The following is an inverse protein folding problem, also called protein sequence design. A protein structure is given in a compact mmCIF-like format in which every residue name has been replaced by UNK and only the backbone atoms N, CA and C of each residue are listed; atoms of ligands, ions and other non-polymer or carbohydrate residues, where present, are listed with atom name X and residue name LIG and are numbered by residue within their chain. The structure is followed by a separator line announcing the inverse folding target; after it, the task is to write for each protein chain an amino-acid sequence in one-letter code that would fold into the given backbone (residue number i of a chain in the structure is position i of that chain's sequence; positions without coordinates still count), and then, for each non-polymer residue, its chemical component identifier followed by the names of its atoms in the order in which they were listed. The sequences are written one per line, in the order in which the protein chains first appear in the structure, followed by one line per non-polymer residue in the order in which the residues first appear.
data_IF_792967333999
#
_entry.id   IF_792967333999
#
_cell.length_a   1.000
_cell.length_b   1.000
_cell.length_c   1.000
_cell.angle_alpha   90.00
_cell.angle_beta   90.00
_cell.angle_gamma   90.00
#
_symmetry.space_group_name_H-M   'P 1'
#
loop_
_entity.id
_entity.type
_entity.pdbx_description
1 polymer ?
#
# COMPACT_ATOMS: atom_id res chain seq x y z
N UNK A 1 -28.00 -31.12 -44.43
CA UNK A 1 -27.50 -31.20 -43.74
C UNK A 1 -27.05 -29.97 -42.53
N UNK A 2 -27.55 -29.84 -41.55
CA UNK A 2 -27.69 -28.51 -40.63
C UNK A 2 -25.87 -28.52 -39.96
N UNK A 3 -25.13 -27.96 -40.07
CA UNK A 3 -24.05 -27.69 -39.82
C UNK A 3 -23.90 -27.78 -37.74
N UNK A 4 -24.61 -27.98 -37.16
CA UNK A 4 -24.27 -28.11 -35.82
C UNK A 4 -23.31 -27.12 -34.83
N UNK A 5 -22.42 -27.77 -35.47
CA UNK A 5 -21.10 -27.05 -34.87
C UNK A 5 -21.05 -25.67 -34.67
N UNK A 6 -21.48 -24.60 -35.61
CA UNK A 6 -21.68 -23.46 -34.88
C UNK A 6 -22.12 -22.53 -33.92
N UNK A 7 -22.98 -23.63 -33.36
CA UNK A 7 -24.05 -23.14 -32.40
C UNK A 7 -23.39 -23.52 -31.54
N UNK A 8 -22.63 -24.57 -30.75
CA UNK A 8 -21.94 -24.99 -30.02
C UNK A 8 -20.66 -23.81 -30.05
N UNK A 9 -19.73 -24.03 -30.88
CA UNK A 9 -18.95 -22.67 -30.44
C UNK A 9 -19.25 -20.97 -29.66
N UNK A 10 -20.70 -20.94 -30.55
CA UNK A 10 -21.27 -19.82 -30.12
C UNK A 10 -22.05 -19.74 -28.51
N UNK A 11 -22.14 -20.65 -28.22
CA UNK A 11 -22.90 -20.90 -26.80
C UNK A 11 -21.39 -20.94 -25.63
N UNK A 12 -20.64 -22.00 -26.22
CA UNK A 12 -19.09 -21.68 -25.53
C UNK A 12 -18.75 -20.55 -25.17
N UNK A 13 -18.54 -19.75 -26.35
CA UNK A 13 -18.51 -18.19 -26.27
C UNK A 13 -18.95 -17.71 -25.34
N UNK A 14 -20.44 -17.48 -25.25
CA UNK A 14 -20.94 -16.85 -24.14
C UNK A 14 -20.95 -16.85 -22.92
N UNK A 15 -20.32 -18.09 -22.70
CA UNK A 15 -20.01 -18.50 -21.12
C UNK A 15 -18.47 -18.22 -20.66
N UNK A 16 -17.74 -18.37 -22.02
CA UNK A 16 -16.13 -18.67 -21.72
C UNK A 16 -15.77 -17.20 -21.47
N UNK A 17 -17.01 -15.97 -21.65
CA UNK A 17 -16.18 -14.61 -21.84
C UNK A 17 -16.48 -13.78 -20.38
N UNK A 18 -17.89 -13.95 -19.39
CA UNK A 18 -17.94 -13.60 -18.91
C UNK A 18 -17.03 -14.73 -17.31
N UNK A 19 -16.73 -15.90 -17.71
CA UNK A 19 -17.00 -17.14 -16.77
C UNK A 19 -14.62 -16.34 -16.43
N UNK A 20 -13.95 -16.02 -18.05
CA UNK A 20 -12.69 -15.31 -17.91
C UNK A 20 -12.22 -14.07 -16.72
N UNK A 21 -13.26 -13.26 -17.66
CA UNK A 21 -13.53 -11.95 -16.96
C UNK A 21 -13.87 -12.45 -15.34
N UNK A 22 -14.79 -13.25 -14.84
CA UNK A 22 -14.64 -13.47 -13.57
C UNK A 22 -13.37 -14.11 -13.08
N UNK A 23 -12.77 -14.61 -13.58
CA UNK A 23 -11.62 -15.41 -13.19
C UNK A 23 -10.42 -14.16 -12.69
N UNK A 24 -10.26 -13.04 -14.13
CA UNK A 24 -9.48 -12.09 -13.85
C UNK A 24 -10.08 -11.41 -12.66
N UNK A 25 -10.64 -10.60 -12.24
CA UNK A 25 -11.41 -10.40 -11.63
C UNK A 25 -10.72 -10.72 -9.82
N UNK A 26 -11.14 -11.99 -9.72
CA UNK A 26 -10.64 -13.00 -8.66
C UNK A 26 -8.76 -12.80 -8.72
N UNK A 27 -8.02 -12.77 -9.82
CA UNK A 27 -6.92 -12.61 -9.57
C UNK A 27 -6.28 -11.30 -8.93
N UNK A 28 -7.14 -10.05 -10.09
CA UNK A 28 -6.54 -8.68 -9.49
C UNK A 28 -7.01 -8.27 -7.96
N UNK A 29 -8.42 -8.49 -7.52
CA UNK A 29 -8.44 -8.44 -6.25
C UNK A 29 -7.48 -9.04 -4.84
N UNK A 30 -7.32 -10.56 -5.36
CA UNK A 30 -6.07 -11.29 -4.49
C UNK A 30 -4.49 -10.47 -4.48
N UNK A 31 -4.20 -10.11 -5.89
CA UNK A 31 -2.84 -9.20 -6.30
C UNK A 31 -3.58 -8.31 -5.20
N UNK A 32 -4.13 -7.17 -5.21
CA UNK A 32 -4.14 -5.86 -4.42
C UNK A 32 -4.10 -6.29 -3.01
N UNK A 33 -5.14 -7.44 -2.35
CA UNK A 33 -4.64 -7.99 -1.01
C UNK A 33 -3.10 -8.21 -0.46
N UNK A 34 -2.57 -9.13 -1.64
CA UNK A 34 -1.68 -9.83 -1.35
C UNK A 34 -0.46 -8.76 -1.05
N UNK A 35 -0.47 -7.40 -2.31
CA UNK A 35 0.22 -6.40 -1.88
C UNK A 35 -0.06 -5.77 -0.95
N UNK A 36 -0.97 -5.38 -0.70
CA UNK A 36 -1.05 -4.71 0.70
C UNK A 36 -0.90 -5.13 2.51
N UNK A 37 -1.23 -6.99 2.19
CA UNK A 37 0.08 -7.82 2.97
C UNK A 37 1.25 -7.39 3.33
N UNK A 38 1.56 -7.26 1.99
CA UNK A 38 3.00 -6.96 1.83
C UNK A 38 3.77 -5.84 2.49
N UNK A 39 3.05 -4.72 1.93
CA UNK A 39 3.01 -3.25 2.58
C UNK A 39 2.95 -3.46 3.98
N UNK A 40 2.18 -3.78 4.49
CA UNK A 40 1.89 -4.13 6.18
C UNK A 40 3.19 -4.62 6.94
N UNK A 41 3.47 -5.67 5.86
CA UNK A 41 4.69 -6.82 6.61
C UNK A 41 6.03 -5.74 6.68
N UNK A 42 6.43 -4.98 5.49
CA UNK A 42 7.52 -4.30 5.34
C UNK A 42 7.29 -3.43 5.90
N UNK A 43 5.96 -2.29 6.89
CA UNK A 43 6.17 -0.98 7.12
C UNK A 43 6.21 -1.75 8.57
N UNK A 44 6.38 -3.06 9.34
CA UNK A 44 6.39 -3.79 10.63
C UNK A 44 7.85 -3.83 10.30
N UNK A 45 8.15 -4.37 9.70
CA UNK A 45 9.47 -4.59 9.73
C UNK A 45 10.79 -3.52 9.79
N UNK A 46 9.94 -2.07 9.30
CA UNK A 46 10.90 -0.60 9.46
C UNK A 46 10.47 -0.49 10.97
N UNK A 47 9.46 -0.30 10.82
CA UNK A 47 9.08 -0.03 12.37
C UNK A 47 10.14 -0.93 13.82
N UNK A 48 10.14 -1.87 13.44
CA UNK A 48 11.00 -2.64 14.30
C UNK A 48 12.25 -1.59 14.55
N UNK A 49 13.34 -1.19 13.52
CA UNK A 49 14.44 -0.63 13.39
C UNK A 49 14.26 0.53 14.33
N UNK A 50 13.15 1.52 14.10
CA UNK A 50 13.16 2.78 14.62
C UNK A 50 12.65 2.55 16.51
N UNK A 51 11.99 1.30 16.59
CA UNK A 51 11.43 1.16 17.88
C UNK A 51 12.50 0.70 18.52
N UNK A 52 13.74 0.18 18.27
CA UNK A 52 14.47 -0.41 19.08
C UNK A 52 15.79 0.31 19.08
N UNK A 53 15.73 1.61 18.08
CA UNK A 53 16.68 2.58 18.32
C UNK A 53 17.70 2.69 17.57
N UNK A 54 18.12 1.23 16.39
CA UNK A 54 18.77 0.94 15.30
C UNK A 54 18.37 1.85 14.24
N UNK A 55 17.79 2.75 14.29
CA UNK A 55 17.16 3.59 12.98
C UNK A 55 18.26 4.43 13.37
N UNK A 56 17.82 5.25 14.76
CA UNK A 56 18.61 6.30 15.27
C UNK A 56 20.17 6.04 15.25
N UNK A 57 20.66 5.13 15.59
CA UNK A 57 22.18 4.93 15.74
C UNK A 57 22.81 5.34 14.20
N UNK A 58 22.31 4.41 13.20
CA UNK A 58 22.54 4.37 11.94
C UNK A 58 22.77 5.32 11.47
N UNK A 59 21.55 6.41 11.81
CA UNK A 59 21.41 7.73 11.05
C UNK A 59 20.57 7.21 9.78
N UNK A 60 19.23 6.81 10.12
CA UNK A 60 18.68 6.29 8.88
C UNK A 60 17.62 7.27 8.42
N UNK A 61 17.28 7.77 6.96
CA UNK A 61 16.89 8.67 6.62
C UNK A 61 15.69 8.02 5.45
N UNK A 62 14.68 8.98 5.48
CA UNK A 62 13.59 8.49 4.81
C UNK A 62 13.35 7.32 3.57
N UNK A 63 14.67 8.23 2.83
CA UNK A 63 14.80 7.42 1.46
C UNK A 63 15.49 5.75 1.40
N UNK A 64 16.27 5.81 3.08
CA UNK A 64 16.80 4.33 3.73
C UNK A 64 15.46 2.99 3.76
N UNK A 65 14.86 4.19 4.54
CA UNK A 65 12.94 3.51 4.79
C UNK A 65 12.47 2.81 3.36
N UNK A 66 12.21 3.65 2.91
CA UNK A 66 11.61 3.88 1.95
C UNK A 66 12.03 2.34 1.20
N UNK A 67 13.45 2.41 0.58
CA UNK A 67 14.01 1.16 0.00
C UNK A 67 13.74 -0.12 0.72
N UNK A 68 14.06 -0.15 1.99
CA UNK A 68 13.79 -1.15 2.78
C UNK A 68 12.53 -1.32 2.76
N UNK A 69 11.18 -0.61 2.74
CA UNK A 69 10.06 -1.02 2.70
C UNK A 69 9.89 -1.52 1.29
N UNK A 70 10.34 -1.57 0.05
CA UNK A 70 9.71 -1.49 -1.39
C UNK A 70 11.07 -2.98 -1.31
N UNK A 71 12.26 -3.43 -0.76
CA UNK A 71 12.49 -4.22 -1.03
C UNK A 71 11.90 -5.52 -0.49
N UNK A 72 11.03 -5.42 -0.27
CA UNK A 72 10.09 -6.36 0.33
C UNK A 72 9.02 -6.81 -0.52
N UNK A 73 8.67 -6.25 -1.91
CA UNK A 73 8.08 -6.04 -2.41
C UNK A 73 8.93 -6.65 -3.70
N UNK A 74 10.17 -7.38 -3.91
CA UNK A 74 10.91 -7.82 -4.25
C UNK A 74 10.84 -7.50 -6.21
N UNK A 75 11.31 -6.13 -6.15
CA UNK A 75 10.85 -5.04 -6.96
C UNK A 75 10.07 -5.03 -8.20
N UNK A 76 8.84 -5.98 -7.50
CA UNK A 76 7.47 -6.02 -8.29
C UNK A 76 6.82 -4.79 -7.78
N UNK A 77 5.54 -4.31 -9.10
CA UNK A 77 4.32 -3.53 -8.42
C UNK A 77 5.82 -1.94 -8.84
N UNK A 78 6.34 -1.60 -8.92
CA UNK A 78 6.87 0.17 -8.68
C UNK A 78 6.91 0.62 -7.52
N UNK A 79 7.17 0.04 -6.61
CA UNK A 79 7.50 0.81 -5.33
C UNK A 79 7.82 1.90 -4.67
N UNK A 80 9.54 2.01 -5.29
CA UNK A 80 10.33 2.84 -5.11
C UNK A 80 9.71 4.05 -5.42
N UNK A 81 9.24 4.24 -6.30
CA UNK A 81 8.37 5.90 -7.02
C UNK A 81 6.96 5.80 -6.38
N UNK A 82 6.39 5.19 -6.43
CA UNK A 82 5.30 5.70 -5.75
C UNK A 82 4.53 5.53 -4.38
N UNK A 83 5.73 5.06 -3.37
CA UNK A 83 5.29 4.99 -2.22
C UNK A 83 5.68 6.46 -1.53
N UNK A 84 4.70 6.74 -0.68
CA UNK A 84 4.83 7.78 0.15
C UNK A 84 4.67 7.20 1.43
N UNK A 85 5.63 8.21 2.36
CA UNK A 85 6.05 7.63 3.52
C UNK A 85 5.96 8.70 4.81
N UNK A 86 5.43 9.06 5.73
CA UNK A 86 4.94 9.86 7.37
C UNK A 86 5.57 9.38 8.14
N UNK A 87 7.18 9.55 8.55
CA UNK A 87 7.31 9.03 10.04
C UNK A 87 7.43 10.37 10.95
N UNK A 88 6.34 10.17 11.79
CA UNK A 88 6.14 11.28 12.79
C UNK A 88 6.14 11.50 14.02
N UNK A 89 6.75 12.05 14.83
CA UNK A 89 6.63 12.27 16.59
C UNK A 89 5.52 12.69 16.95
N UNK A 90 5.29 12.13 17.75
CA UNK A 90 3.37 12.54 18.61
C UNK A 90 3.68 12.31 19.91
N UNK A 91 3.08 13.24 20.62
CA UNK A 91 2.96 13.59 22.04
C UNK A 91 2.10 12.72 23.15
N UNK A 92 1.32 11.80 22.43
CA UNK A 92 0.51 11.15 23.03
C UNK A 92 -0.33 10.04 22.08
N UNK A 93 -0.82 8.78 22.46
CA UNK A 93 -1.80 7.89 21.96
C UNK A 93 -3.05 8.79 21.43
N UNK A 94 -3.35 9.84 22.54
CA UNK A 94 -4.60 10.01 22.42
C UNK A 94 -4.40 11.19 21.07
N UNK A 95 -3.40 11.92 21.04
CA UNK A 95 -3.32 13.45 20.18
C UNK A 95 -3.32 12.70 18.90
N UNK A 96 -3.23 11.42 18.79
CA UNK A 96 -2.98 10.90 17.21
C UNK A 96 -4.75 11.75 16.08
N UNK A 97 -4.27 12.33 15.56
CA UNK A 97 -5.70 12.74 14.26
C UNK A 97 -5.01 11.98 13.22
N UNK A 98 -5.51 11.29 12.55
CA UNK A 98 -5.65 10.53 11.04
C UNK A 98 -6.40 11.70 9.78
N UNK A 99 -5.41 12.26 9.70
CA UNK A 99 -5.81 12.95 8.24
C UNK A 99 -6.43 11.87 7.30
N UNK A 100 -7.43 12.57 6.94
CA UNK A 100 -7.75 11.69 4.96
C UNK A 100 -6.14 12.15 4.29
N UNK A 101 -5.80 11.03 3.66
CA UNK A 101 -4.83 11.23 2.91
C UNK A 101 -5.12 11.73 1.37
N UNK A 102 -6.40 11.47 1.07
CA UNK A 102 -6.94 11.86 -0.06
C UNK A 102 -7.93 13.55 0.24
N UNK A 103 -7.19 14.15 -0.71
CA UNK A 103 -7.82 15.93 -0.72
C UNK A 103 -8.94 15.74 -1.42
N UNK A 104 -9.96 16.68 -1.31
CA UNK A 104 -11.55 16.52 -1.78
C UNK A 104 -11.44 16.30 -3.77
N UNK A 105 -10.42 16.62 -4.11
CA UNK A 105 -10.16 16.32 -5.68
C UNK A 105 -9.44 15.67 -5.99
N UNK A 106 -9.28 14.53 -5.13
CA UNK A 106 -8.95 13.02 -5.16
C UNK A 106 -7.58 12.44 -5.55
N UNK A 107 -6.48 13.72 -4.93
CA UNK A 107 -5.22 13.76 -5.01
C UNK A 107 -5.04 12.90 -3.56
N UNK A 108 -3.67 12.79 -4.12
CA UNK A 108 -3.15 12.02 -3.01
C UNK A 108 -2.40 13.23 -1.88
N UNK A 109 -2.75 13.95 -0.78
CA UNK A 109 -2.13 15.16 -0.08
C UNK A 109 -1.12 14.82 1.01
N UNK A 110 -0.50 13.49 1.02
CA UNK A 110 0.25 13.66 1.97
C UNK A 110 1.30 14.05 2.33
N UNK A 111 2.12 15.09 3.10
CA UNK A 111 3.64 15.04 2.76
C UNK A 111 4.11 13.93 3.85
N UNK A 112 5.45 13.82 3.18
CA UNK A 112 6.42 12.94 3.23
C UNK A 112 7.27 13.62 4.81
N UNK A 113 7.55 13.13 5.35
CA UNK A 113 8.54 13.52 6.22
C UNK A 113 9.03 12.37 7.31
N UNK A 114 10.07 12.64 8.00
CA UNK A 114 10.67 11.53 8.81
C UNK A 114 11.39 11.82 10.11
N UNK A 115 10.88 12.17 11.34
CA UNK A 115 11.11 12.18 13.05
C UNK A 115 10.46 10.93 13.48
N UNK A 116 12.15 10.34 13.32
CA UNK A 116 11.98 9.05 14.02
C UNK A 116 11.65 8.54 15.61
N UNK A 117 12.03 10.21 16.76
CA UNK A 117 12.07 10.55 17.63
C UNK A 117 12.86 9.81 18.85
N UNK A 118 13.32 9.52 19.83
CA UNK A 118 14.06 9.64 20.88
C UNK A 118 13.63 8.33 21.86
N UNK A 119 14.43 7.82 22.55
CA UNK A 119 13.98 7.00 23.64
C UNK A 119 12.56 7.10 24.29
N UNK A 120 11.50 6.05 24.56
CA UNK A 120 10.45 6.57 25.18
C UNK A 120 9.31 7.18 24.05
N UNK A 121 9.71 8.04 23.01
CA UNK A 121 8.99 8.70 22.20
C UNK A 121 7.97 8.15 21.64
N UNK A 122 6.41 8.50 21.50
CA UNK A 122 5.44 8.17 20.10
C UNK A 122 5.68 8.34 19.14
N UNK A 123 6.01 7.32 18.17
CA UNK A 123 6.22 7.36 16.60
C UNK A 123 5.02 7.08 15.57
N UNK A 124 4.77 7.66 14.85
CA UNK A 124 3.54 7.59 14.38
C UNK A 124 3.99 7.29 12.33
N UNK A 125 4.10 6.21 12.06
CA UNK A 125 4.16 5.41 10.97
C UNK A 125 3.26 5.30 9.89
N UNK A 126 3.00 6.15 8.73
CA UNK A 126 2.01 6.04 7.78
C UNK A 126 2.98 5.83 6.49
N UNK A 127 2.52 4.44 5.93
CA UNK A 127 2.63 4.53 4.24
C UNK A 127 1.70 4.27 3.66
N UNK A 128 1.70 5.23 2.35
CA UNK A 128 0.50 4.80 1.07
C UNK A 128 1.33 4.81 -0.24
N UNK A 129 0.76 3.54 -0.53
CA UNK A 129 1.22 2.92 -2.00
C UNK A 129 -0.29 3.14 -2.83
N UNK A 130 -0.22 4.04 -4.44
CA UNK A 130 -1.32 4.02 -5.11
C UNK A 130 -0.90 2.89 -5.81
N UNK A 131 -2.07 2.20 -5.88
CA UNK A 131 -1.90 0.75 -6.77
C UNK A 131 -2.99 1.12 -7.93
N UNK A 132 -1.94 0.35 -9.33
CA UNK A 132 -2.76 0.33 -10.23
C UNK A 132 -3.56 -0.92 -11.07
N UNK A 133 -5.06 -0.94 -10.83
CA UNK A 133 -5.52 -2.46 -11.37
C UNK A 133 -5.12 -2.36 -12.90
N UNK A 134 -5.02 -3.58 -12.90
CA UNK A 134 -4.45 -3.78 -14.46
C UNK A 134 -5.87 -3.72 -15.43
N UNK A 135 -6.54 -4.42 -15.31
CA UNK A 135 -8.08 -5.23 -15.93
C UNK A 135 -9.06 -3.61 -16.11
N UNK A 136 -9.07 -2.46 -15.31
CA UNK A 136 -9.85 -1.52 -15.44
C UNK A 136 -11.64 -1.89 -15.32
N UNK A 137 -11.44 -3.12 -15.17
CA UNK A 137 -12.63 -3.22 -15.10
C UNK A 137 -13.94 -3.07 -13.47
N UNK A 138 -13.00 -2.22 -12.63
CA UNK A 138 -13.32 -1.84 -11.35
C UNK A 138 -13.60 -0.79 -11.38
N UNK A 139 -13.03 0.23 -12.83
CA UNK A 139 -13.08 1.86 -12.79
C UNK A 139 -13.08 3.03 -11.79
N UNK A 140 -13.10 3.99 -12.45
CA UNK A 140 -13.12 4.91 -11.67
C UNK A 140 -14.06 5.13 -10.66
N UNK A 141 -14.97 4.48 -10.58
CA UNK A 141 -16.50 4.22 -9.89
C UNK A 141 -16.26 3.31 -8.48
N UNK A 142 -14.88 3.12 -7.93
CA UNK A 142 -14.78 2.29 -6.95
C UNK A 142 -13.33 2.61 -6.33
N UNK A 143 -12.28 3.30 -7.59
CA UNK A 143 -10.75 3.81 -7.24
C UNK A 143 -11.11 5.07 -5.62
N UNK A 144 -10.28 5.00 -4.85
CA UNK A 144 -9.81 5.91 -4.26
C UNK A 144 -9.17 7.54 -4.59
N UNK A 145 -8.31 7.14 -5.59
CA UNK A 145 -7.66 8.82 -6.21
C UNK A 145 -8.26 8.67 -7.07
N UNK A 146 -8.46 9.74 -7.67
CA UNK A 146 -8.98 10.82 -9.16
C UNK A 146 -8.46 10.09 -10.48
N UNK A 147 -7.14 9.20 -10.09
CA UNK A 147 -6.04 9.04 -11.44
C UNK A 147 -6.66 7.24 -11.97
N UNK A 148 -7.66 6.88 -10.79
CA UNK A 148 -8.20 5.50 -10.81
C UNK A 148 -7.57 4.23 -10.48
N UNK A 149 -6.50 4.68 -9.75
CA UNK A 149 -5.63 4.02 -8.59
C UNK A 149 -6.11 4.03 -6.99
N UNK A 150 -6.32 2.52 -6.47
CA UNK A 150 -6.44 2.36 -5.38
C UNK A 150 -5.57 2.50 -4.57
N UNK A 151 -5.66 3.14 -3.32
CA UNK A 151 -4.68 3.38 -2.35
C UNK A 151 -4.76 2.57 -1.17
N UNK A 152 -3.11 1.65 -0.72
CA UNK A 152 -3.00 0.91 -0.07
C UNK A 152 -2.43 2.08 1.05
N UNK A 153 -3.17 1.41 2.32
CA UNK A 153 -2.59 2.35 3.35
C UNK A 153 -1.63 1.10 4.21
N UNK A 154 -1.02 1.51 4.92
CA UNK A 154 -0.22 0.85 6.50
C UNK A 154 0.11 1.94 7.74
N UNK A 155 -0.31 1.65 8.24
CA UNK A 155 -0.80 2.81 9.47
C UNK A 155 -0.20 1.67 11.07
N UNK A 156 1.22 2.88 11.53
CA UNK A 156 1.85 1.87 12.90
C UNK A 156 2.20 3.31 13.80
N UNK A 157 1.35 2.79 15.05
CA UNK A 157 1.58 3.75 16.14
C UNK A 157 2.31 2.56 17.19
N UNK A 158 3.42 3.37 18.01
CA UNK A 158 4.51 2.69 18.80
C UNK A 158 5.21 3.23 19.57
N UNK A 159 5.41 2.75 21.00
CA UNK A 159 6.69 3.76 21.52
C UNK A 159 7.89 3.21 21.25
N UNK A 160 8.95 4.23 21.51
CA UNK A 160 10.38 3.53 21.21
C UNK A 160 10.39 3.11 22.41
N UNK A 161 11.32 2.07 22.28
CA UNK A 161 11.52 1.72 23.48
C UNK A 161 13.19 2.54 23.87
N UNK A 162 13.32 2.49 25.55
CA UNK A 162 14.60 3.12 26.43
C UNK A 162 15.85 2.40 26.09
N UNK A 163 16.28 3.40 24.84
CA UNK A 163 17.69 3.23 24.58
C UNK A 163 18.22 4.21 24.80
N UNK A 164 19.81 3.98 25.07
CA UNK A 164 20.74 5.15 24.85
C UNK A 164 21.15 5.56 23.68
N UNK A 165 21.25 6.99 23.85
CA UNK A 165 21.46 7.94 22.93
C UNK A 165 23.06 8.32 22.71
#
# INVERSE_FOLDING_TARGET
MRSEGGATAVEFGLIALPFATFLFLIFEVGLMFFAATVLDASVKSAVREIRTGEAQSNGATLAAMKTGICDGFLGLFGCSSDLVLSVRKVDSFADVTLTDPVSSDGTLSVTEGFDDGGADDYVIVQAFLPWSLSTGLFGSAKATLSDGRFLLVSTTLFRNEPFDE
#
